data_IF_861860443616
#
_entry.id   IF_861860443616
#
_cell.length_a   1.000
_cell.length_b   1.000
_cell.length_c   1.000
_cell.angle_alpha   90.00
_cell.angle_beta   90.00
_cell.angle_gamma   90.00
#
_symmetry.space_group_name_H-M   'P 1'
#
loop_
_entity.id
_entity.type
_entity.pdbx_description
1 polymer ?
#
# COMPACT_ATOMS: atom_id res chain seq x y z
N UNK A 1 -13.42 4.01 18.79
CA UNK A 1 -13.29 4.63 17.34
C UNK A 1 -12.14 5.33 17.36
N UNK A 2 -11.54 5.08 16.37
CA UNK A 2 -10.61 6.14 16.06
C UNK A 2 -11.13 7.66 15.64
N UNK A 3 -10.45 8.48 15.75
CA UNK A 3 -10.64 9.81 15.40
C UNK A 3 -9.67 9.97 13.94
N UNK A 4 -10.33 10.99 13.45
CA UNK A 4 -9.73 12.06 12.22
C UNK A 4 -8.28 12.33 12.40
N UNK A 5 -7.86 13.10 13.82
CA UNK A 5 -6.67 13.41 14.17
C UNK A 5 -5.50 12.07 15.14
N UNK A 6 -6.42 11.07 15.92
CA UNK A 6 -5.07 9.83 15.42
C UNK A 6 -4.96 9.13 14.10
N UNK A 7 -5.43 9.38 13.04
CA UNK A 7 -5.46 8.31 11.98
C UNK A 7 -4.02 9.58 11.35
N UNK A 8 -4.61 10.85 11.48
CA UNK A 8 -3.76 11.68 10.58
C UNK A 8 -2.14 11.18 11.55
N UNK A 9 -2.00 11.07 12.95
CA UNK A 9 -0.46 10.98 13.47
C UNK A 9 -0.19 9.55 13.08
N UNK A 10 -1.28 8.44 12.80
CA UNK A 10 -0.84 7.21 12.89
C UNK A 10 -0.25 6.82 11.10
N UNK A 11 -0.90 8.26 10.28
CA UNK A 11 -0.20 7.77 8.85
C UNK A 11 0.65 8.86 8.75
N UNK A 12 1.40 9.81 9.41
CA UNK A 12 2.15 11.05 9.54
C UNK A 12 3.38 9.57 10.07
N UNK A 13 3.41 8.78 10.58
CA UNK A 13 4.36 8.28 11.49
C UNK A 13 4.48 6.70 10.95
N UNK A 14 4.03 6.30 9.60
CA UNK A 14 4.04 5.36 8.73
C UNK A 14 5.85 4.99 8.73
N UNK A 15 6.12 3.75 8.80
CA UNK A 15 7.60 3.22 9.21
C UNK A 15 7.96 3.67 7.64
N UNK A 16 9.60 3.98 7.26
CA UNK A 16 10.49 4.26 6.35
C UNK A 16 10.72 2.82 5.50
N UNK A 17 9.94 1.48 5.68
CA UNK A 17 9.75 0.37 4.87
C UNK A 17 8.67 0.61 4.00
N UNK A 18 7.90 2.09 3.62
CA UNK A 18 6.98 2.29 3.36
C UNK A 18 7.70 3.64 2.27
N UNK A 19 7.62 3.11 0.55
CA UNK A 19 8.02 4.60 -0.49
C UNK A 19 7.34 5.52 -0.07
N UNK A 20 7.91 6.68 -0.26
CA UNK A 20 7.33 8.21 -0.38
C UNK A 20 8.04 8.54 -1.69
N UNK A 21 7.14 8.37 -2.66
CA UNK A 21 7.36 8.34 -3.88
C UNK A 21 6.93 9.96 -4.09
N UNK A 22 8.09 11.00 -4.93
CA UNK A 22 7.66 11.90 -5.57
C UNK A 22 6.14 12.84 -6.43
N UNK A 23 6.16 11.37 -6.88
CA UNK A 23 4.80 11.23 -7.19
C UNK A 23 3.36 10.05 -6.62
N UNK A 24 2.29 10.34 -6.05
CA UNK A 24 1.70 9.64 -5.21
C UNK A 24 1.29 8.19 -6.46
N UNK A 25 0.61 7.33 -5.98
CA UNK A 25 -0.20 6.58 -6.64
C UNK A 25 -1.45 6.50 -6.40
N UNK A 26 -1.89 7.35 -4.82
CA UNK A 26 -3.25 7.69 -4.65
C UNK A 26 -3.72 8.83 -4.58
N UNK A 27 -5.37 8.76 -5.46
CA UNK A 27 -5.73 9.75 -5.78
C UNK A 27 -6.95 9.67 -5.50
N UNK A 28 -7.05 10.45 -4.42
CA UNK A 28 -8.46 10.92 -3.64
C UNK A 28 -9.34 11.98 -4.25
N UNK A 29 -9.37 12.52 -5.75
CA UNK A 29 -10.35 13.39 -6.39
C UNK A 29 -11.62 12.58 -6.31
N UNK A 30 -12.39 13.36 -5.62
CA UNK A 30 -14.22 12.96 -5.25
C UNK A 30 -14.59 14.13 -6.72
N UNK A 31 -15.43 13.19 -7.16
CA UNK A 31 -16.48 13.08 -8.72
C UNK A 31 -17.48 14.22 -8.70
N UNK A 32 -17.78 15.68 -8.96
CA UNK A 32 -18.31 16.58 -8.11
C UNK A 32 -19.83 16.31 -8.99
N UNK A 33 -19.67 15.77 -10.53
CA UNK A 33 -21.29 15.04 -10.77
C UNK A 33 -21.97 14.08 -10.01
N UNK A 34 -21.33 13.19 -9.88
CA UNK A 34 -21.33 12.03 -8.83
C UNK A 34 -21.93 12.28 -7.12
N UNK A 35 -21.62 13.48 -6.90
CA UNK A 35 -21.61 14.25 -5.49
C UNK A 35 -23.04 14.81 -5.66
N UNK A 36 -23.37 15.61 -6.32
CA UNK A 36 -24.53 16.47 -6.53
C UNK A 36 -25.45 15.22 -6.89
N UNK A 37 -25.23 14.08 -7.54
CA UNK A 37 -26.69 12.90 -7.27
C UNK A 37 -27.19 12.28 -6.25
N UNK A 38 -25.83 11.91 -5.49
CA UNK A 38 -25.43 11.02 -4.58
C UNK A 38 -25.41 11.03 -3.06
N UNK A 39 -24.89 12.40 -3.60
CA UNK A 39 -24.26 13.00 -1.92
C UNK A 39 -22.68 12.83 -1.49
N UNK A 40 -22.14 13.47 -1.03
CA UNK A 40 -20.69 13.95 -0.30
C UNK A 40 -20.31 12.09 0.43
N UNK A 41 -20.95 11.59 1.02
CA UNK A 41 -20.50 10.39 1.85
C UNK A 41 -20.68 9.37 0.69
N UNK A 42 -21.18 8.92 0.17
CA UNK A 42 -21.33 8.17 -1.16
C UNK A 42 -20.10 8.37 -2.45
N UNK A 43 -20.01 9.44 -2.41
CA UNK A 43 -18.74 9.91 -2.98
C UNK A 43 -17.51 9.52 -2.78
N UNK A 44 -17.03 9.78 -1.48
CA UNK A 44 -16.36 9.76 -0.70
C UNK A 44 -16.10 7.83 -0.79
N UNK A 45 -17.07 7.77 -0.23
CA UNK A 45 -17.23 5.88 -0.03
C UNK A 45 -16.70 5.30 -1.52
N UNK A 46 -17.29 5.63 -2.45
CA UNK A 46 -17.20 5.31 -4.09
C UNK A 46 -15.02 5.30 -4.07
N UNK A 47 -14.98 6.96 -4.17
CA UNK A 47 -13.38 7.05 -4.29
C UNK A 47 -12.62 5.98 -3.66
N UNK A 48 -12.85 5.71 -2.41
CA UNK A 48 -12.26 5.56 -1.24
C UNK A 48 -12.03 3.58 -1.72
N UNK A 49 -13.38 3.09 -1.96
CA UNK A 49 -12.89 2.17 -2.97
C UNK A 49 -12.30 1.81 -3.65
N UNK A 50 -11.90 2.68 -4.99
CA UNK A 50 -11.26 2.64 -6.08
C UNK A 50 -9.80 2.69 -5.76
N UNK A 51 -9.86 3.63 -4.69
CA UNK A 51 -8.23 4.34 -4.72
C UNK A 51 -7.62 3.50 -3.55
N UNK A 52 -8.29 2.65 -2.46
CA UNK A 52 -7.93 2.09 -1.45
C UNK A 52 -8.21 0.35 -1.80
N UNK A 53 -9.27 0.40 -1.90
CA UNK A 53 -9.97 -1.23 -2.40
C UNK A 53 -9.84 -1.91 -3.41
N UNK A 54 -9.41 -1.27 -4.30
CA UNK A 54 -9.07 -2.39 -5.44
C UNK A 54 -8.27 -3.17 -6.03
N UNK A 55 -7.44 -4.11 -4.99
CA UNK A 55 -6.58 -4.99 -5.69
C UNK A 55 -5.90 -5.64 -4.46
N UNK A 56 -6.82 -6.22 -3.45
CA UNK A 56 -6.07 -7.51 -3.03
C UNK A 56 -7.31 -7.90 -1.71
N UNK A 57 -6.85 -9.17 -1.23
CA UNK A 57 -7.92 -9.81 -0.65
C UNK A 57 -7.24 -9.61 0.97
N UNK A 58 -6.61 -8.73 1.13
CA UNK A 58 -5.61 -7.68 2.02
C UNK A 58 -5.62 -6.32 1.62
N UNK A 59 -6.01 -5.38 1.97
CA UNK A 59 -6.02 -4.17 1.55
C UNK A 59 -4.33 -3.36 2.21
N UNK A 60 -3.31 -3.49 1.64
CA UNK A 60 -2.13 -3.09 2.80
C UNK A 60 -2.09 -1.62 2.06
N UNK A 61 -1.31 -0.73 3.07
CA UNK A 61 -0.98 0.54 3.05
C UNK A 61 0.69 0.45 1.37
N UNK A 62 0.39 1.37 0.44
CA UNK A 62 1.45 1.14 -0.54
C UNK A 62 2.35 2.19 -0.47
N UNK A 63 2.11 3.39 0.34
CA UNK A 63 3.18 4.33 0.44
C UNK A 63 3.07 5.06 1.83
N UNK A 64 4.01 6.00 1.82
CA UNK A 64 3.94 6.70 3.08
C UNK A 64 3.93 8.63 2.72
N UNK A 65 3.61 9.52 3.06
CA UNK A 65 3.96 10.51 2.72
C UNK A 65 2.79 11.43 2.33
N UNK A 66 2.83 12.54 1.45
CA UNK A 66 1.65 13.25 1.04
C UNK A 66 0.45 12.73 0.83
N UNK A 67 0.81 11.94 -0.25
CA UNK A 67 -0.20 10.72 -0.57
C UNK A 67 -1.65 10.01 -0.08
N UNK A 68 -0.95 9.42 0.60
CA UNK A 68 -2.06 9.16 1.69
C UNK A 68 -2.83 10.17 2.65
N UNK A 69 -1.70 10.86 2.79
CA UNK A 69 -2.00 12.08 3.59
C UNK A 69 -3.57 12.66 3.27
N UNK A 70 -3.26 13.00 1.79
CA UNK A 70 -4.31 13.11 1.21
C UNK A 70 -5.55 13.30 1.54
N UNK A 71 -6.30 11.58 2.06
CA UNK A 71 -7.22 11.12 2.52
C UNK A 71 -7.97 12.40 3.67
N UNK A 72 -6.97 13.05 4.79
CA UNK A 72 -7.15 13.26 6.04
C UNK A 72 -8.63 14.73 5.59
N UNK A 73 -7.88 15.56 4.78
CA UNK A 73 -8.94 16.63 4.27
C UNK A 73 -10.27 16.48 3.84
N UNK A 74 -10.81 15.20 3.01
CA UNK A 74 -11.22 14.59 3.04
C UNK A 74 -12.52 14.33 3.78
N UNK A 75 -11.69 13.61 4.71
CA UNK A 75 -12.91 12.90 6.00
C UNK A 75 -12.80 14.33 6.79
N UNK A 76 -12.18 15.26 6.98
CA UNK A 76 -12.50 16.89 7.85
C UNK A 76 -13.88 17.46 6.80
N UNK A 77 -14.12 17.41 5.36
CA UNK A 77 -14.88 17.95 4.76
C UNK A 77 -16.40 17.01 5.07
N UNK A 78 -16.64 15.59 4.54
CA UNK A 78 -17.15 15.17 5.31
C UNK A 78 -18.05 15.89 6.67
N UNK A 79 -16.89 15.65 7.53
CA UNK A 79 -17.17 16.12 9.06
C UNK A 79 -17.81 17.53 9.02
N UNK A 80 -17.23 17.94 8.62
CA UNK A 80 -17.89 19.36 8.40
C UNK A 80 -19.26 19.24 7.48
N UNK A 81 -19.68 18.78 6.81
CA UNK A 81 -20.73 19.20 5.72
C UNK A 81 -21.93 18.36 6.71
N UNK A 82 -21.44 17.15 7.37
CA UNK A 82 -22.55 16.95 8.53
C UNK A 82 -22.33 17.42 10.42
N UNK A 83 -22.18 18.99 10.10
CA UNK A 83 -22.33 19.31 11.62
C UNK A 83 -21.04 19.06 12.04
N UNK A 84 -19.93 18.61 12.07
CA UNK A 84 -18.63 18.01 12.82
C UNK A 84 -18.59 16.75 13.20
N UNK A 85 -19.69 15.98 12.54
CA UNK A 85 -19.63 14.70 12.85
C UNK A 85 -20.05 13.59 11.99
N UNK A 86 -18.66 13.11 12.18
CA UNK A 86 -18.36 12.09 10.70
C UNK A 86 -19.43 10.68 10.61
N UNK A 87 -19.90 11.28 9.52
CA UNK A 87 -20.92 9.94 9.42
C UNK A 87 -20.26 8.32 8.86
N UNK A 88 -21.36 7.53 9.24
CA UNK A 88 -21.51 6.33 9.96
C UNK A 88 -20.18 5.58 8.85
N UNK A 89 -20.34 5.97 7.26
CA UNK A 89 -19.34 4.59 6.50
C UNK A 89 -17.90 5.92 6.64
N UNK A 90 -18.05 6.68 6.86
CA UNK A 90 -16.44 7.37 6.87
C UNK A 90 -16.03 7.13 7.76
N UNK A 91 -16.65 6.94 9.25
CA UNK A 91 -15.93 6.13 10.23
C UNK A 91 -15.50 5.03 9.99
N UNK A 92 -16.00 4.23 9.11
CA UNK A 92 -15.85 2.82 9.16
C UNK A 92 -14.41 2.67 7.86
N UNK A 93 -14.18 3.43 7.44
CA UNK A 93 -12.95 4.53 6.79
C UNK A 93 -11.77 4.10 7.66
N UNK A 94 -12.09 5.39 8.55
CA UNK A 94 -10.95 6.16 9.33
C UNK A 94 -10.49 4.44 10.14
N UNK A 95 -11.57 3.97 10.83
CA UNK A 95 -11.28 2.41 11.83
C UNK A 95 -10.25 1.79 11.10
N UNK A 96 -10.50 1.54 9.52
CA UNK A 96 -9.86 0.79 8.58
C UNK A 96 -8.86 0.98 8.29
N UNK A 97 -8.45 2.01 7.84
CA UNK A 97 -7.00 2.95 8.13
C UNK A 97 -6.61 2.90 9.16
N UNK A 98 -6.83 2.93 10.05
CA UNK A 98 -6.28 3.20 11.56
C UNK A 98 -5.62 1.41 11.77
N UNK A 99 -6.52 0.93 11.25
CA UNK A 99 -5.71 -0.74 11.47
C UNK A 99 -4.86 -0.75 10.60
N UNK A 100 -5.07 -0.64 9.42
CA UNK A 100 -3.83 -1.25 8.32
C UNK A 100 -2.74 -0.08 8.84
N UNK A 101 -2.55 1.41 9.08
CA UNK A 101 -1.32 1.91 9.37
C UNK A 101 -0.89 1.35 10.89
N UNK A 102 -1.35 0.81 11.43
CA UNK A 102 -0.90 0.09 12.96
C UNK A 102 -0.02 -0.92 12.51
N UNK A 103 -0.96 -1.70 11.65
CA UNK A 103 -0.23 -2.79 11.11
C UNK A 103 1.13 -2.71 10.66
N UNK A 104 1.25 -2.14 9.51
CA UNK A 104 2.23 -1.02 8.90
C UNK A 104 3.21 -1.18 9.65
N UNK A 105 2.87 -0.38 11.11
CA UNK A 105 3.74 -0.26 11.83
C UNK A 105 4.70 -1.10 12.86
N UNK A 106 3.53 -2.11 12.85
CA UNK A 106 4.15 -3.42 13.74
C UNK A 106 4.81 -4.38 12.67
N UNK A 107 4.75 -4.24 11.49
CA UNK A 107 5.27 -4.72 10.18
C UNK A 107 6.41 -4.13 10.07
N UNK A 108 7.50 -3.83 11.28
CA UNK A 108 8.96 -3.33 11.11
C UNK A 108 9.71 -4.30 11.05
N UNK A 109 10.07 -4.23 9.73
CA UNK A 109 11.07 -5.38 9.39
C UNK A 109 11.60 -6.80 9.28
N UNK A 110 10.40 -7.43 9.43
CA UNK A 110 11.09 -8.98 9.08
C UNK A 110 11.13 -8.82 7.64
N UNK A 111 12.54 -8.34 6.90
CA UNK A 111 13.08 -8.92 5.71
C UNK A 111 12.57 -10.35 5.82
N UNK A 112 12.65 -10.90 4.88
CA UNK A 112 12.22 -12.29 4.54
C UNK A 112 13.54 -12.80 4.34
N UNK A 113 13.98 -13.71 4.75
CA UNK A 113 15.47 -13.90 5.16
C UNK A 113 16.05 -14.46 3.80
N UNK A 114 17.14 -14.13 3.15
CA UNK A 114 17.36 -14.77 1.79
C UNK A 114 17.23 -16.30 1.99
N UNK A 115 16.15 -17.04 1.45
CA UNK A 115 15.84 -18.51 1.15
C UNK A 115 17.28 -18.68 0.89
N UNK A 116 18.28 -18.86 1.70
CA UNK A 116 19.39 -20.28 1.03
C UNK A 116 19.02 -21.10 0.74
N UNK A 117 18.47 -21.07 -0.53
CA UNK A 117 18.31 -22.39 -1.22
C UNK A 117 19.02 -21.69 -2.58
N UNK A 118 20.46 -22.09 -2.48
CA UNK A 118 21.38 -22.53 -3.64
C UNK A 118 22.80 -23.04 -2.64
N UNK A 119 22.25 -23.69 -1.90
CA UNK A 119 23.28 -24.72 -1.81
C UNK A 119 23.10 -26.30 -1.35
N UNK A 120 23.13 -27.29 -2.27
CA UNK A 120 23.10 -28.94 -2.59
C UNK A 120 23.59 -28.67 -4.13
N UNK A 121 25.11 -28.72 -4.26
CA UNK A 121 26.01 -29.87 -3.95
C UNK A 121 25.36 -31.07 -4.96
N UNK A 122 26.28 -31.13 -5.94
CA UNK A 122 26.33 -32.30 -6.78
C UNK A 122 27.51 -32.30 -7.63
N UNK A 123 28.45 -33.16 -6.38
CA UNK A 123 29.47 -33.88 -7.16
C UNK A 123 29.67 -34.34 -8.25
N UNK A 124 30.53 -34.00 -9.51
CA UNK A 124 30.90 -35.37 -10.38
C UNK A 124 32.43 -34.63 -10.83
N UNK A 125 32.73 -35.49 -10.52
CA UNK A 125 34.53 -35.92 -11.42
C UNK A 125 35.16 -34.96 -11.84
N UNK A 126 36.38 -34.61 -10.93
CA UNK A 126 37.98 -35.30 -11.46
C UNK A 126 38.38 -36.41 -12.45
N UNK A 127 38.27 -35.98 -13.63
CA UNK A 127 40.04 -35.47 -13.57
C UNK A 127 40.70 -36.06 -14.99
N UNK A 128 41.63 -34.83 -15.60
CA UNK A 128 42.38 -35.37 -16.84
C UNK A 128 41.91 -35.22 -18.50
N UNK A 129 42.95 -34.02 -19.17
CA UNK A 129 43.63 -34.33 -20.20
C UNK A 129 43.51 -33.56 -21.21
N UNK A 130 44.37 -32.51 -22.03
CA UNK A 130 44.49 -31.42 -22.85
C UNK A 130 45.13 -32.45 -24.03
N UNK A 131 44.75 -32.61 -25.25
CA UNK A 131 45.12 -32.55 -26.53
C UNK A 131 44.42 -32.36 -27.85
N UNK A 132 45.32 -31.06 -28.25
CA UNK A 132 45.47 -31.39 -29.87
C UNK A 132 44.22 -31.70 -30.87
N UNK A 133 44.06 -30.55 -32.06
CA UNK A 133 44.04 -30.74 -33.03
C UNK A 133 43.46 -31.91 -34.39
N UNK A 134 42.98 -30.77 -34.99
CA UNK A 134 42.37 -31.57 -36.95
C UNK A 134 41.26 -32.35 -37.31
N UNK A 135 40.40 -32.24 -38.02
CA UNK A 135 40.15 -31.27 -39.36
C UNK A 135 39.04 -31.87 -40.13
N UNK A 136 38.30 -31.41 -40.54
CA UNK A 136 37.82 -31.38 -41.89
C UNK A 136 36.55 -32.76 -42.04
N UNK A 137 35.65 -31.91 -42.91
CA UNK A 137 35.03 -32.39 -44.13
C UNK A 137 34.51 -33.90 -43.73
N UNK A 138 33.23 -34.11 -44.37
CA UNK A 138 32.51 -34.36 -45.71
C UNK A 138 31.10 -33.99 -45.08
#
# INVERSE_FOLDING_TARGET
MASIQSLWQLLENLPKTLPEPSLSSYNFAIDPEFTKDEGLEAAINRQLEITIGHRAHNPKLRERGHGILAVIPLFEQAATANRGQVPGLVQLWIEFLAQVATEAQADKGELPAPTSKDVLDDSSDEEEGPTRKRARAN
#
